data_IF_556040400642
#
_entry.id   IF_556040400642
#
_cell.length_a   1.000
_cell.length_b   1.000
_cell.length_c   1.000
_cell.angle_alpha   90.00
_cell.angle_beta   90.00
_cell.angle_gamma   90.00
#
_symmetry.space_group_name_H-M   'P 1'
#
loop_
_entity.id
_entity.type
_entity.pdbx_description
1 polymer ?
#
# COMPACT_ATOMS: atom_id res chain seq x y z
N UNK A 1 11.13 -3.09 13.47
CA UNK A 1 9.96 -2.36 12.50
C UNK A 1 10.21 -0.23 12.66
N UNK A 2 10.87 -0.22 14.05
CA UNK A 2 11.45 1.40 13.68
C UNK A 2 12.73 1.28 13.12
N UNK A 3 13.82 0.27 12.48
CA UNK A 3 14.66 0.67 11.34
C UNK A 3 14.17 0.49 9.78
N UNK A 4 12.61 0.31 9.77
CA UNK A 4 12.26 0.80 8.81
C UNK A 4 11.21 1.61 8.43
N UNK A 5 11.02 2.51 9.99
CA UNK A 5 10.49 3.82 9.78
C UNK A 5 11.68 4.60 9.44
N UNK A 6 12.79 4.47 9.91
CA UNK A 6 13.74 4.89 9.91
C UNK A 6 14.36 5.65 8.29
N UNK A 7 14.51 4.26 7.85
CA UNK A 7 14.54 4.23 6.33
C UNK A 7 13.52 4.98 5.57
N UNK A 8 12.43 5.02 5.66
CA UNK A 8 10.69 5.71 5.38
C UNK A 8 11.56 7.13 5.20
N UNK A 9 11.47 7.68 6.84
CA UNK A 9 12.03 8.62 7.03
C UNK A 9 12.77 9.50 5.86
N UNK A 10 13.98 8.96 6.32
CA UNK A 10 15.41 9.22 5.26
C UNK A 10 15.02 9.89 3.83
N UNK A 11 13.99 8.54 3.23
CA UNK A 11 13.53 8.80 1.55
C UNK A 11 12.92 10.00 1.66
N UNK A 12 11.98 10.60 2.47
CA UNK A 12 11.60 12.42 2.40
C UNK A 12 12.79 13.06 2.72
N UNK A 13 13.48 12.89 3.51
CA UNK A 13 15.06 13.97 3.78
C UNK A 13 15.51 14.10 2.84
N UNK A 14 15.68 13.15 1.36
CA UNK A 14 16.26 13.89 0.34
C UNK A 14 15.37 14.00 -0.99
N UNK A 15 14.19 14.12 -0.73
CA UNK A 15 13.54 14.77 -2.17
C UNK A 15 12.41 15.50 -1.46
N UNK A 16 12.82 16.81 -1.30
CA UNK A 16 11.90 17.86 -1.23
C UNK A 16 10.50 17.83 -1.91
N UNK A 17 9.61 17.74 -1.41
CA UNK A 17 7.73 17.85 -1.54
C UNK A 17 7.78 16.38 -1.27
N UNK A 18 8.48 15.61 -1.34
CA UNK A 18 7.83 13.77 -1.07
C UNK A 18 6.82 13.52 -0.11
N UNK A 19 5.86 13.40 -0.83
CA UNK A 19 4.48 12.68 -0.15
C UNK A 19 4.53 11.34 0.91
N UNK A 20 5.60 10.92 1.54
CA UNK A 20 5.51 10.14 2.35
C UNK A 20 4.15 8.89 2.27
N UNK A 21 3.28 9.94 2.81
CA UNK A 21 1.90 9.03 3.17
C UNK A 21 1.83 8.42 1.92
N UNK A 22 1.25 8.70 0.86
CA UNK A 22 0.59 8.40 -0.40
C UNK A 22 1.26 7.21 -0.78
N UNK A 23 2.78 7.46 -0.16
CA UNK A 23 3.57 6.64 -1.08
C UNK A 23 3.52 5.08 -0.19
N UNK A 24 3.89 5.36 0.99
CA UNK A 24 3.60 4.31 2.03
C UNK A 24 1.93 3.29 1.77
N UNK A 25 0.97 4.00 1.68
CA UNK A 25 -0.08 3.89 1.74
C UNK A 25 -0.25 2.98 0.14
N UNK A 26 0.28 3.45 -0.62
CA UNK A 26 -0.06 3.22 -2.55
C UNK A 26 0.89 1.58 -2.10
N UNK A 27 1.97 1.21 -0.98
CA UNK A 27 2.52 0.03 -1.01
C UNK A 27 1.99 -0.87 -0.56
N UNK A 28 0.95 -0.30 0.85
CA UNK A 28 0.67 -1.56 1.77
C UNK A 28 -0.77 -2.09 1.20
N UNK A 29 -1.07 -0.52 0.08
CA UNK A 29 -2.71 -1.59 -0.53
C UNK A 29 -1.98 -2.67 -1.37
N UNK A 30 -1.05 -2.82 -2.33
CA UNK A 30 -0.49 -3.29 -3.17
C UNK A 30 -0.03 -4.41 -2.30
N UNK A 31 0.86 -4.60 -1.33
CA UNK A 31 1.20 -5.74 -0.61
C UNK A 31 -0.10 -6.55 -0.10
N UNK A 32 -1.19 -5.96 0.71
CA UNK A 32 -1.80 -6.37 1.19
C UNK A 32 -3.01 -7.07 -0.32
N UNK A 33 -3.17 -6.73 -1.14
CA UNK A 33 -3.92 -7.25 -2.45
C UNK A 33 -3.03 -8.47 -2.87
N UNK A 34 -1.88 -8.28 -3.24
CA UNK A 34 -0.47 -9.55 -3.15
C UNK A 34 -0.95 -10.68 -2.35
N UNK A 35 -0.82 -10.44 -0.98
CA UNK A 35 -0.84 -11.33 0.30
C UNK A 35 -2.40 -12.45 0.15
N UNK A 36 -3.21 -11.62 -0.44
CA UNK A 36 -5.11 -11.74 -0.48
C UNK A 36 -5.04 -12.61 -1.87
N UNK A 37 -4.16 -12.44 -2.91
CA UNK A 37 -4.29 -13.06 -4.53
C UNK A 37 -5.63 -11.55 -5.00
N UNK A 38 -5.50 -11.27 -4.60
CA UNK A 38 -6.59 -9.99 -5.17
C UNK A 38 -7.86 -9.61 -4.61
N UNK A 39 -8.16 -10.40 -3.31
CA UNK A 39 -9.07 -10.63 -2.44
C UNK A 39 -9.38 -9.05 -1.61
N UNK A 40 -10.16 -8.39 -2.42
CA UNK A 40 -10.08 -6.83 -1.76
C UNK A 40 -10.77 -6.50 -0.03
N UNK A 41 -11.85 -7.69 0.16
CA UNK A 41 -12.48 -7.97 1.36
C UNK A 41 -11.36 -8.27 2.17
N UNK A 42 -10.50 -9.29 2.00
CA UNK A 42 -9.50 -10.13 2.76
C UNK A 42 -8.66 -8.83 2.92
N UNK A 43 -8.35 -8.24 1.41
CA UNK A 43 -6.86 -7.28 2.04
C UNK A 43 -7.44 -5.68 2.70
N UNK A 44 -8.35 -5.35 2.51
CA UNK A 44 -9.52 -4.64 3.39
C UNK A 44 -9.02 -4.62 4.82
N UNK A 45 -9.54 -6.18 4.93
CA UNK A 45 -9.26 -6.79 6.63
C UNK A 45 -8.05 -6.59 6.88
N UNK A 46 -6.92 -7.07 6.42
CA UNK A 46 -5.87 -7.23 7.05
C UNK A 46 -5.41 -5.66 7.24
N UNK A 47 -5.67 -4.63 6.32
CA UNK A 47 -5.30 -3.11 6.76
C UNK A 47 -6.31 -2.14 7.64
N UNK A 48 -7.30 -3.33 8.30
CA UNK A 48 -7.78 -2.92 9.29
C UNK A 48 -9.04 -1.15 8.48
N UNK A 49 -9.25 -1.57 7.66
CA UNK A 49 -9.93 -0.47 7.14
C UNK A 49 -11.41 -1.11 6.08
N UNK A 50 -12.26 -0.23 5.96
CA UNK A 50 -13.22 -1.08 4.93
C UNK A 50 -12.82 -1.12 3.61
N UNK A 51 -13.96 -1.94 3.12
CA UNK A 51 -13.92 -2.56 1.53
C UNK A 51 -14.20 -1.12 0.37
N UNK A 52 -14.98 -0.10 1.05
CA UNK A 52 -15.33 0.88 -0.12
C UNK A 52 -14.16 1.94 0.27
N UNK A 53 -13.31 2.17 1.62
CA UNK A 53 -12.19 2.53 1.48
C UNK A 53 -11.00 2.30 0.87
N UNK A 54 -10.69 0.79 0.80
CA UNK A 54 -9.98 -0.03 -0.27
C UNK A 54 -10.25 0.54 -1.43
N UNK A 55 -11.25 0.45 -2.09
CA UNK A 55 -11.99 0.66 -3.59
C UNK A 55 -11.51 2.30 -3.65
N UNK A 56 -11.92 3.48 -2.95
CA UNK A 56 -11.01 4.55 -3.26
C UNK A 56 -10.38 4.91 -3.65
N UNK A 57 -9.26 4.46 -2.28
CA UNK A 57 -7.96 4.30 -2.46
C UNK A 57 -7.35 3.49 -3.87
N UNK A 58 -7.82 2.77 -4.03
CA UNK A 58 -7.21 1.71 -5.26
C UNK A 58 -7.54 2.78 -6.28
N UNK A 59 -8.83 3.23 -6.52
CA UNK A 59 -9.01 4.37 -7.76
C UNK A 59 -7.77 5.13 -7.70
N UNK A 60 -7.84 5.72 -6.31
CA UNK A 60 -7.10 7.20 -5.91
C UNK A 60 -5.49 7.00 -6.86
N UNK A 61 -4.38 5.76 -6.01
CA UNK A 61 -3.50 5.38 -6.87
C UNK A 61 -3.67 4.28 -8.34
N UNK A 62 -4.27 4.25 -8.80
CA UNK A 62 -4.59 3.49 -9.99
C UNK A 62 -3.95 1.91 -9.96
N UNK A 63 -4.70 1.42 -8.63
CA UNK A 63 -3.97 0.16 -8.08
C UNK A 63 -5.33 -0.96 -9.51
N UNK A 64 -4.67 -1.90 -9.75
CA UNK A 64 -5.08 -3.19 -10.29
C UNK A 64 -5.25 -3.98 -9.31
N UNK A 65 -6.31 -4.70 -9.81
CA UNK A 65 -6.95 -5.92 -8.81
C UNK A 65 -6.16 -7.14 -8.80
N UNK A 66 -5.01 -7.26 -10.58
CA UNK A 66 -4.16 -8.29 -10.77
C UNK A 66 -2.67 -7.61 -10.81
N UNK A 67 -2.53 -7.84 -9.18
CA UNK A 67 -1.53 -7.27 -8.94
C UNK A 67 -0.69 -8.73 -9.17
N UNK A 68 0.53 -8.35 -10.36
CA UNK A 68 1.16 -9.62 -10.23
C UNK A 68 1.63 -10.39 -9.26
N UNK A 69 1.09 -11.61 -8.70
CA UNK A 69 1.73 -12.54 -7.50
C UNK A 69 3.27 -12.57 -8.12
N UNK A 70 4.28 -11.78 -8.00
CA UNK A 70 6.12 -12.42 -8.30
C UNK A 70 5.96 -13.33 -6.66
N UNK A 71 5.62 -14.58 -7.38
CA UNK A 71 5.64 -16.19 -6.92
C UNK A 71 7.29 -15.37 -6.71
N UNK A 72 7.69 -15.53 -5.39
CA UNK A 72 8.60 -16.10 -5.27
C UNK A 72 9.51 -17.35 -5.01
#
# INVERSE_FOLDING_TARGET
MEEMLEQVLDLASITEGAEIIPLVERALIRKALQKTGGNQVRAARLLGISRNTLRSRMKKYRIAKEVEITRG
#
